data_IF_574703781529
#
_entry.id   IF_574703781529
#
_cell.length_a   1.000
_cell.length_b   1.000
_cell.length_c   1.000
_cell.angle_alpha   90.00
_cell.angle_beta   90.00
_cell.angle_gamma   90.00
#
_symmetry.space_group_name_H-M   'P 1'
#
loop_
_entity.id
_entity.type
_entity.pdbx_description
1 polymer ?
#
# COMPACT_ATOMS: atom_id res chain seq x y z
N UNK A 1 8.05 14.10 0.36
CA UNK A 1 6.77 12.82 0.80
C UNK A 1 5.65 13.13 -0.55
N UNK A 2 5.23 13.67 -0.67
CA UNK A 2 3.73 13.92 -1.69
C UNK A 2 4.19 12.78 -3.07
N UNK A 3 5.52 13.56 -3.03
CA UNK A 3 6.20 12.88 -4.37
C UNK A 3 6.44 11.00 -4.15
N UNK A 4 6.41 10.66 -3.01
CA UNK A 4 6.76 9.07 -3.14
C UNK A 4 5.16 8.48 -3.05
N UNK A 5 4.36 9.18 -1.84
CA UNK A 5 3.20 8.58 -1.52
C UNK A 5 2.11 8.39 -2.46
N UNK A 6 2.02 9.69 -3.50
CA UNK A 6 0.87 9.79 -4.51
C UNK A 6 1.53 8.41 -6.00
N UNK A 7 3.07 8.19 -6.16
CA UNK A 7 3.33 7.21 -7.07
C UNK A 7 3.34 5.59 -6.50
N UNK A 8 3.44 6.18 -5.25
CA UNK A 8 3.04 4.93 -4.27
C UNK A 8 1.82 4.01 -4.62
N UNK A 9 0.87 5.43 -4.62
CA UNK A 9 -0.67 4.74 -4.24
C UNK A 9 -0.66 4.18 -5.68
N UNK A 10 -0.18 5.11 -7.13
CA UNK A 10 -0.85 4.89 -8.34
C UNK A 10 0.03 3.29 -8.62
N UNK A 11 1.07 3.41 -8.46
CA UNK A 11 1.40 1.82 -8.20
C UNK A 11 0.73 0.91 -7.58
N UNK A 12 0.02 0.86 -6.19
CA UNK A 12 -0.56 -0.09 -5.63
C UNK A 12 -2.10 -0.06 -6.47
N UNK A 13 -2.23 0.64 -6.73
CA UNK A 13 -3.72 0.66 -7.21
C UNK A 13 -3.56 -0.04 -8.88
N UNK A 14 -2.90 0.23 -9.53
CA UNK A 14 -2.41 -0.95 -10.24
C UNK A 14 -2.41 -2.32 -10.34
N UNK A 15 -1.27 -2.45 -8.91
CA UNK A 15 -1.45 -3.99 -8.37
C UNK A 15 -2.75 -4.37 -7.46
N UNK A 16 -3.02 -4.07 -7.12
CA UNK A 16 -4.48 -4.20 -6.77
C UNK A 16 -5.62 -4.50 -7.84
N UNK A 17 -5.43 -4.07 -9.14
CA UNK A 17 -6.15 -4.05 -10.50
C UNK A 17 -5.99 -5.77 -11.06
N UNK A 18 -4.49 -5.97 -10.71
CA UNK A 18 -4.33 -6.59 -11.23
C UNK A 18 -4.62 -8.22 -10.63
N UNK A 19 -4.65 -7.95 -9.46
CA UNK A 19 -5.46 -9.38 -8.21
C UNK A 19 -6.58 -8.94 -8.46
N UNK A 20 -7.08 -8.47 -8.48
CA UNK A 20 -8.91 -7.82 -9.20
C UNK A 20 -8.96 -9.07 -10.23
N UNK A 21 -8.15 -8.55 -11.09
CA UNK A 21 -8.60 -9.78 -12.40
C UNK A 21 -8.10 -11.21 -12.01
N UNK A 22 -7.35 -11.16 -11.67
CA UNK A 22 -6.71 -12.88 -11.03
C UNK A 22 -8.31 -13.55 -10.06
N UNK A 23 -8.49 -12.49 -9.43
CA UNK A 23 -9.62 -13.45 -8.55
C UNK A 23 -10.65 -13.74 -9.50
N UNK A 24 -11.08 -12.26 -10.13
CA UNK A 24 -11.92 -12.60 -11.20
C UNK A 24 -12.00 -14.14 -12.44
N UNK A 25 -10.58 -14.13 -12.82
CA UNK A 25 -10.34 -15.07 -13.68
C UNK A 25 -10.20 -16.47 -13.08
N UNK A 26 -9.92 -16.67 -11.55
CA UNK A 26 -9.85 -18.17 -10.99
C UNK A 26 -11.25 -18.37 -10.60
N UNK A 27 -11.73 -17.12 -10.33
CA UNK A 27 -13.40 -17.62 -9.99
C UNK A 27 -14.31 -17.64 -10.64
N UNK A 28 -14.48 -16.79 -11.87
CA UNK A 28 -15.25 -16.70 -12.81
C UNK A 28 -15.45 -17.22 -13.61
N UNK A 29 -13.68 -17.19 -14.58
CA UNK A 29 -13.83 -17.93 -16.06
C UNK A 29 -13.03 -19.32 -15.61
N UNK A 30 -13.02 -19.71 -14.00
CA UNK A 30 -12.32 -21.13 -13.86
C UNK A 30 -10.56 -21.44 -14.43
N UNK A 31 -10.19 -20.64 -15.02
CA UNK A 31 -9.04 -20.54 -15.58
C UNK A 31 -7.71 -20.17 -14.39
N UNK A 32 -7.05 -21.46 -14.13
CA UNK A 32 -5.69 -22.08 -13.43
C UNK A 32 -5.03 -20.13 -13.18
N UNK A 33 -4.88 -20.14 -11.77
CA UNK A 33 -4.04 -18.85 -11.62
C UNK A 33 -2.68 -19.22 -11.90
N UNK A 34 -2.21 -18.01 -13.08
CA UNK A 34 -1.22 -18.20 -13.95
C UNK A 34 0.06 -16.83 -13.07
N UNK A 35 -0.15 -16.35 -12.11
CA UNK A 35 0.57 -15.03 -12.02
C UNK A 35 -0.60 -13.96 -12.43
N UNK A 36 -0.40 -12.73 -12.32
CA UNK A 36 -1.57 -11.51 -12.67
C UNK A 36 -1.09 -11.54 -13.96
N UNK A 37 -1.71 -10.23 -14.93
CA UNK A 37 -1.28 -9.61 -16.26
C UNK A 37 -0.09 -10.34 -16.37
N UNK A 38 1.01 -9.73 -15.53
CA UNK A 38 2.07 -9.63 -15.90
C UNK A 38 3.02 -11.26 -15.87
N UNK A 39 2.36 -11.66 -14.80
CA UNK A 39 2.95 -13.01 -13.94
C UNK A 39 2.78 -14.16 -15.50
N UNK A 40 2.04 -14.08 -16.78
CA UNK A 40 2.25 -15.30 -17.46
C UNK A 40 3.94 -15.14 -18.58
N UNK A 41 4.44 -13.69 -18.36
CA UNK A 41 5.93 -13.07 -19.17
C UNK A 41 6.95 -13.53 -18.46
N UNK A 42 6.60 -13.14 -16.94
CA UNK A 42 8.35 -13.28 -15.93
C UNK A 42 7.79 -13.82 -14.90
N UNK A 43 9.21 -14.42 -14.44
CA UNK A 43 9.28 -15.30 -13.07
C UNK A 43 8.57 -14.35 -11.95
N UNK A 44 7.43 -14.74 -11.81
CA UNK A 44 6.45 -13.61 -11.10
C UNK A 44 6.92 -13.44 -9.91
N UNK A 45 7.66 -14.81 -8.89
CA UNK A 45 7.70 -14.61 -7.45
C UNK A 45 8.73 -13.50 -7.19
N UNK A 46 9.84 -13.83 -8.18
CA UNK A 46 11.05 -12.69 -7.99
C UNK A 46 10.07 -11.26 -7.95
N UNK A 47 9.73 -11.16 -8.99
CA UNK A 47 9.12 -9.67 -9.15
C UNK A 47 8.02 -8.98 -7.72
N UNK A 48 7.31 -9.83 -8.05
CA UNK A 48 6.44 -10.22 -6.75
C UNK A 48 7.08 -9.42 -5.26
N UNK A 49 8.03 -10.39 -5.14
CA UNK A 49 9.25 -10.55 -3.58
C UNK A 49 9.80 -8.99 -3.91
N UNK A 50 10.52 -8.40 -4.93
CA UNK A 50 11.10 -7.11 -5.13
C UNK A 50 10.18 -5.97 -5.04
N UNK A 51 8.97 -5.99 -5.76
CA UNK A 51 7.77 -5.21 -5.51
C UNK A 51 7.61 -4.68 -4.31
N UNK A 52 7.35 -6.28 -3.47
CA UNK A 52 6.67 -6.29 -1.91
C UNK A 52 7.63 -5.34 -0.66
N UNK A 53 9.12 -5.90 -1.14
CA UNK A 53 9.90 -5.22 -0.35
C UNK A 53 10.28 -3.42 -0.34
N UNK A 54 9.92 -3.18 -1.75
CA UNK A 54 9.82 -1.90 -2.20
C UNK A 54 8.85 -1.09 -1.29
N UNK A 55 7.70 -1.97 -1.61
CA UNK A 55 6.35 -1.13 -1.05
C UNK A 55 6.70 -0.54 0.58
N UNK A 56 7.41 -1.73 0.77
CA UNK A 56 7.54 -1.96 2.85
C UNK A 56 8.20 -0.61 3.07
N UNK A 57 9.86 -0.47 2.30
CA UNK A 57 10.45 0.25 2.17
C UNK A 57 10.30 1.81 2.35
N UNK A 58 8.80 2.03 0.90
CA UNK A 58 8.22 3.38 0.97
C UNK A 58 7.76 3.65 2.09
N UNK A 59 6.52 2.56 2.45
CA UNK A 59 5.86 2.65 3.71
C UNK A 59 7.22 3.08 4.89
N UNK A 60 7.63 2.88 5.57
CA UNK A 60 8.62 2.61 6.10
C UNK A 60 9.56 4.25 6.08
N UNK A 61 10.10 4.35 5.18
CA UNK A 61 10.53 5.55 4.71
C UNK A 61 9.03 6.80 4.65
N UNK A 62 7.77 6.57 4.72
CA UNK A 62 7.40 8.17 5.03
C UNK A 62 6.34 8.04 5.84
N UNK A 63 6.55 6.54 6.51
CA UNK A 63 5.90 6.98 8.17
C UNK A 63 7.34 7.35 8.98
N UNK A 64 8.69 6.97 8.99
CA UNK A 64 9.48 7.74 9.74
C UNK A 64 9.77 9.82 9.35
N UNK A 65 9.66 9.52 8.08
CA UNK A 65 9.66 10.88 7.50
C UNK A 65 8.55 12.06 8.17
N UNK A 66 6.97 11.77 8.29
CA UNK A 66 6.22 11.98 8.80
C UNK A 66 5.40 11.54 10.52
N UNK A 67 6.82 10.83 11.43
CA UNK A 67 6.70 10.78 12.35
C UNK A 67 7.14 12.02 13.15
N UNK A 68 6.10 12.45 14.02
CA UNK A 68 6.10 13.42 14.80
C UNK A 68 7.09 13.35 16.12
N UNK A 69 8.52 13.92 16.19
CA UNK A 69 9.68 13.77 17.01
C UNK A 69 9.13 14.07 18.11
N UNK A 70 7.77 14.66 18.76
CA UNK A 70 7.95 15.22 19.95
C UNK A 70 6.25 14.64 20.58
N UNK A 71 5.39 13.86 20.07
CA UNK A 71 4.04 13.90 20.88
C UNK A 71 3.93 12.17 20.97
N UNK A 72 3.22 11.86 21.94
CA UNK A 72 2.83 10.44 22.43
C UNK A 72 2.10 10.11 21.44
N UNK A 73 1.16 10.68 20.58
CA UNK A 73 -0.05 9.94 19.73
C UNK A 73 0.04 10.15 18.56
N UNK A 74 0.09 8.74 17.73
CA UNK A 74 0.22 8.90 16.49
C UNK A 74 -0.87 9.60 15.33
N UNK A 75 -0.57 10.47 14.39
CA UNK A 75 -1.52 11.09 13.73
C UNK A 75 -2.79 10.03 12.92
N UNK A 76 -3.49 9.95 12.72
CA UNK A 76 -4.38 8.89 12.37
C UNK A 76 -3.82 8.03 10.76
N UNK A 77 -3.34 9.52 10.01
CA UNK A 77 -2.49 8.99 8.96
C UNK A 77 -1.38 8.18 8.89
N UNK A 78 -0.56 8.70 10.55
CA UNK A 78 0.84 7.89 11.06
C UNK A 78 0.39 6.36 11.37
N UNK A 79 -1.12 6.34 11.58
CA UNK A 79 -1.47 4.73 12.16
C UNK A 79 -1.70 3.98 10.71
N UNK A 80 -2.66 4.33 9.90
CA UNK A 80 -2.41 4.05 8.79
C UNK A 80 -1.18 3.64 8.02
N UNK A 81 0.09 4.80 8.20
CA UNK A 81 1.22 3.87 7.07
C UNK A 81 1.70 2.85 8.54
N UNK A 82 1.68 2.78 9.66
CA UNK A 82 1.99 1.81 10.77
C UNK A 82 1.45 0.45 10.28
N UNK A 83 0.03 0.57 10.10
CA UNK A 83 -0.61 -0.26 10.10
C UNK A 83 -0.53 -1.17 8.77
N UNK A 84 -0.38 -0.44 7.30
CA UNK A 84 0.15 -1.04 6.00
C UNK A 84 1.28 -1.62 6.01
N UNK A 85 2.37 -0.88 7.06
CA UNK A 85 3.61 -1.50 7.21
C UNK A 85 4.03 -2.99 7.88
N UNK A 86 3.47 -3.11 8.77
CA UNK A 86 2.82 -4.17 9.58
C UNK A 86 2.21 -5.16 8.32
N UNK A 87 1.15 -5.47 8.23
CA UNK A 87 0.80 -6.21 7.00
C UNK A 87 1.46 -6.26 5.96
N UNK A 88 2.26 -5.15 5.24
CA UNK A 88 3.31 -5.35 4.31
C UNK A 88 4.16 -6.72 5.04
N UNK A 89 5.02 -5.86 6.32
CA UNK A 89 6.19 -6.58 6.59
C UNK A 89 5.74 -8.24 6.35
N UNK A 90 4.20 -8.73 6.48
CA UNK A 90 4.29 -10.00 6.78
C UNK A 90 3.91 -10.57 5.64
N UNK A 91 3.52 -10.13 4.84
CA UNK A 91 3.43 -10.07 2.94
C UNK A 91 4.67 -10.41 2.44
N UNK A 92 5.88 -9.64 2.88
CA UNK A 92 7.15 -9.80 2.61
C UNK A 92 7.56 -11.20 2.83
N UNK A 93 7.32 -11.50 4.36
CA UNK A 93 7.53 -12.55 4.70
C UNK A 93 7.16 -13.91 4.32
N UNK A 94 5.73 -13.63 4.15
CA UNK A 94 5.22 -14.78 2.90
C UNK A 94 5.67 -14.85 1.79
N UNK A 95 6.03 -14.27 0.97
CA UNK A 95 6.91 -14.28 -0.33
C UNK A 95 9.01 -14.59 -0.06
N UNK A 96 9.09 -14.39 1.41
CA UNK A 96 10.36 -14.93 1.57
C UNK A 96 10.26 -16.74 1.07
N UNK A 97 9.23 -17.02 2.48
CA UNK A 97 8.69 -18.31 1.91
C UNK A 97 8.61 -19.21 0.60
N UNK A 98 7.57 -18.08 -0.17
CA UNK A 98 7.43 -18.88 -1.50
C UNK A 98 8.61 -18.76 -2.27
N UNK A 99 9.46 -17.55 -2.31
CA UNK A 99 10.52 -17.47 -3.03
C UNK A 99 11.58 -18.57 -2.72
N UNK A 100 11.70 -18.89 -1.14
CA UNK A 100 12.08 -20.25 -0.93
C UNK A 100 11.92 -21.58 -1.36
N UNK A 101 10.73 -21.85 -0.97
CA UNK A 101 9.75 -23.10 -1.92
C UNK A 101 10.47 -23.02 -3.79
N UNK A 102 10.18 -21.90 -4.19
CA UNK A 102 10.76 -21.73 -5.43
C UNK A 102 11.81 -22.34 -6.07
N UNK A 103 13.01 -22.14 -4.99
CA UNK A 103 14.11 -22.46 -5.47
C UNK A 103 14.52 -23.50 -4.77
N UNK A 104 14.08 -24.00 -4.21
CA UNK A 104 13.67 -25.60 -4.06
C UNK A 104 13.21 -26.45 -4.75
N UNK A 105 12.10 -26.53 -5.50
CA UNK A 105 11.16 -27.03 -5.64
C UNK A 105 10.75 -26.49 -7.51
N UNK A 106 11.25 -25.35 -7.84
CA UNK A 106 11.20 -25.14 -9.40
C UNK A 106 9.56 -24.84 -9.66
N UNK A 107 8.72 -25.29 -8.57
CA UNK A 107 7.72 -24.72 -8.70
C UNK A 107 7.08 -23.35 -8.79
N UNK A 108 6.34 -22.83 -10.05
CA UNK A 108 5.61 -21.63 -10.12
C UNK A 108 4.69 -21.20 -8.92
N UNK A 109 3.77 -21.85 -8.42
CA UNK A 109 3.20 -21.43 -7.23
C UNK A 109 3.41 -21.89 -6.40
N UNK A 110 4.01 -21.64 -5.24
CA UNK A 110 3.89 -21.89 -3.45
C UNK A 110 3.31 -21.58 -2.75
N UNK A 111 2.98 -22.48 -1.34
CA UNK A 111 1.62 -22.16 -0.84
C UNK A 111 2.36 -21.23 0.40
N UNK A 112 3.76 -20.87 0.53
CA UNK A 112 4.29 -20.00 1.26
C UNK A 112 4.40 -19.72 2.84
N UNK A 113 4.24 -19.63 3.97
CA UNK A 113 4.19 -19.58 5.23
C UNK A 113 2.58 -19.51 5.71
N UNK A 114 1.56 -19.32 5.05
CA UNK A 114 -0.11 -19.47 4.90
C UNK A 114 -0.15 -20.82 5.16
N UNK A 115 0.65 -21.69 4.01
CA UNK A 115 0.60 -23.15 3.67
C UNK A 115 -0.63 -23.19 2.64
N UNK A 116 -1.16 -24.48 2.82
CA UNK A 116 -2.73 -25.12 2.24
C UNK A 116 -3.99 -24.61 3.16
N UNK A 117 -3.83 -23.66 3.94
CA UNK A 117 -5.31 -23.77 4.84
C UNK A 117 -6.04 -22.55 4.58
N UNK A 118 -5.23 -21.67 3.18
CA UNK A 118 -6.52 -20.85 2.87
C UNK A 118 -6.77 -20.74 1.02
N UNK A 119 -7.51 -20.34 0.39
CA UNK A 119 -7.47 -20.32 -0.89
C UNK A 119 -6.21 -19.13 -1.10
N UNK A 120 -5.31 -19.76 -1.81
CA UNK A 120 -3.62 -18.71 -2.02
C UNK A 120 -4.59 -17.47 -2.90
N UNK A 121 -5.04 -17.52 -4.08
CA UNK A 121 -5.30 -16.48 -4.72
C UNK A 121 -6.27 -15.42 -3.80
N UNK A 122 -6.81 -15.80 -3.11
CA UNK A 122 -7.88 -14.61 -2.24
C UNK A 122 -7.72 -13.99 -0.94
N UNK A 123 -6.55 -15.13 -0.74
CA UNK A 123 -5.35 -14.77 0.94
C UNK A 123 -4.56 -13.68 0.11
N UNK A 124 -3.84 -13.29 -1.06
CA UNK A 124 -2.92 -13.05 -1.20
C UNK A 124 -3.86 -11.68 -1.47
N UNK A 125 -5.09 -11.57 -2.21
CA UNK A 125 -5.76 -10.45 -3.07
C UNK A 125 -6.04 -9.67 -1.50
N UNK A 126 -6.61 -10.25 -0.32
CA UNK A 126 -6.88 -9.97 0.96
C UNK A 126 -6.01 -9.19 1.91
N UNK A 127 -4.69 -9.68 1.73
CA UNK A 127 -3.50 -8.83 2.33
C UNK A 127 -3.20 -7.93 1.15
N UNK A 128 -2.69 -7.81 0.12
CA UNK A 128 -2.59 -6.34 -0.81
C UNK A 128 -3.79 -5.14 -0.68
N UNK A 129 -5.27 -5.62 -0.47
CA UNK A 129 -6.77 -5.30 -0.44
C UNK A 129 -6.07 -4.24 0.95
N UNK A 130 -5.52 -4.50 2.43
CA UNK A 130 -5.65 -4.22 3.25
C UNK A 130 -4.48 -3.32 3.36
N UNK A 131 -3.01 -3.57 2.39
CA UNK A 131 -1.79 -2.59 2.53
C UNK A 131 -2.62 -1.41 1.78
N UNK A 132 -3.74 -1.49 0.69
CA UNK A 132 -3.92 -0.42 -0.40
C UNK A 132 -4.86 0.41 0.45
N UNK A 133 -5.57 -0.37 1.18
CA UNK A 133 -6.61 0.68 1.81
C UNK A 133 -5.88 1.58 3.21
N UNK A 134 -4.91 0.85 3.68
CA UNK A 134 -4.01 1.46 4.53
C UNK A 134 -3.70 2.81 3.97
N UNK A 135 -2.69 2.56 2.78
CA UNK A 135 -2.06 3.48 1.79
C UNK A 135 -3.20 4.88 1.44
N UNK A 136 -4.25 4.22 0.92
CA UNK A 136 -5.17 4.90 0.10
C UNK A 136 -5.76 6.15 2.19
N UNK A 137 -5.56 5.29 2.71
CA UNK A 137 -6.10 6.04 4.21
C UNK A 137 -5.20 6.97 4.83
N UNK A 138 -4.33 6.52 4.98
CA UNK A 138 -2.79 7.32 5.18
C UNK A 138 -3.02 8.90 3.90
N UNK A 139 -3.12 8.69 2.91
CA UNK A 139 -3.19 9.65 1.61
C UNK A 139 -4.08 10.92 2.04
N UNK A 140 -5.41 10.08 1.98
CA UNK A 140 -6.68 10.86 2.61
C UNK A 140 -6.40 11.39 3.34
N UNK A 141 -6.13 10.92 5.12
CA UNK A 141 -5.53 11.61 6.13
C UNK A 141 -5.05 12.52 6.31
N UNK A 142 -4.02 12.65 5.53
CA UNK A 142 -2.72 14.39 5.47
C UNK A 142 -3.13 15.50 4.21
N UNK A 143 -3.62 14.61 2.83
CA UNK A 143 -3.84 15.61 1.49
C UNK A 143 -5.49 16.63 2.08
N UNK A 144 -6.76 15.97 2.67
CA UNK A 144 -7.86 16.33 2.56
C UNK A 144 -8.16 17.45 3.84
N UNK A 145 -7.12 17.64 4.39
CA UNK A 145 -7.24 19.13 5.32
C UNK A 145 -5.96 19.57 4.76
N UNK A 146 -5.44 19.67 3.58
CA UNK A 146 -4.70 20.38 2.74
C UNK A 146 -5.41 21.24 1.98
N UNK A 147 -6.38 20.27 1.09
CA UNK A 147 -7.45 20.46 0.21
C UNK A 147 -8.21 21.23 0.81
N UNK A 148 -8.95 21.18 1.93
CA UNK A 148 -9.84 21.81 2.75
C UNK A 148 -10.10 23.47 2.72
N UNK A 149 -8.16 23.33 3.29
CA UNK A 149 -7.65 25.19 3.65
C UNK A 149 -7.72 25.73 2.37
N UNK A 150 -7.27 25.03 1.27
CA UNK A 150 -6.91 25.91 -0.09
C UNK A 150 -8.37 25.71 -0.74
N UNK A 151 -9.59 25.65 -0.21
CA UNK A 151 -10.84 25.89 -0.67
C UNK A 151 -11.48 27.07 -0.12
N UNK A 152 -11.11 27.44 0.98
CA UNK A 152 -11.64 28.49 1.77
C UNK A 152 -10.60 29.96 2.58
N UNK A 153 -10.13 30.72 1.05
CA UNK A 153 -8.94 31.70 1.53
C UNK A 153 -9.55 32.78 2.78
N UNK A 154 -10.75 32.61 2.49
CA UNK A 154 -11.24 34.00 3.28
C UNK A 154 -11.44 33.99 4.96
N UNK A 155 -10.05 34.22 5.94
CA UNK A 155 -10.18 34.69 7.11
C UNK A 155 -8.86 35.00 7.67
N UNK A 156 -8.19 35.53 6.69
CA UNK A 156 -6.75 36.26 7.15
C UNK A 156 -6.96 37.75 6.66
N UNK A 157 -8.07 38.44 6.24
CA UNK A 157 -7.87 40.23 5.84
C UNK A 157 -9.00 40.54 6.70
N UNK A 158 -9.52 40.85 7.63
CA UNK A 158 -9.50 41.87 8.76
C UNK A 158 -8.58 42.02 10.03
N UNK A 159 -8.20 42.00 10.03
CA UNK A 159 -6.59 42.97 11.01
C UNK A 159 -5.50 43.49 10.35
N UNK A 160 -5.88 44.71 10.54
CA UNK A 160 -4.86 45.44 9.96
C UNK A 160 -5.50 46.83 8.95
N UNK A 161 -7.15 47.48 9.00
CA UNK A 161 -6.79 49.09 8.77
C UNK A 161 -6.28 49.09 10.00
N UNK A 162 -5.43 50.93 10.05
CA UNK A 162 -5.05 51.27 11.25
C UNK A 162 -6.15 52.35 11.38
N UNK A 163 -6.81 52.59 12.61
CA UNK A 163 -7.39 53.96 12.94
C UNK A 163 -7.20 55.46 12.53
N UNK A 164 -6.94 56.23 11.75
CA UNK A 164 -6.36 57.35 11.89
C UNK A 164 -6.73 57.93 12.75
N UNK A 165 -5.90 58.38 13.38
CA UNK A 165 -5.63 59.33 14.61
C UNK A 165 -6.09 60.35 13.97
N UNK A 166 -7.00 61.55 15.08
CA UNK A 166 -7.70 62.76 14.41
C UNK A 166 -7.17 63.94 14.16
#
# INVERSE_FOLDING_TARGET
>A
IWLAAIPLLAIQTFHMFEHTLQVFRVRVDGVPSRGGIVGPVVEAEWIHFIYNAAVLTLLLVIFFALRPERTHSYSIGARFLLAGALVQGYHVVEHTVKLSQHLITGAKVNPGLAGKAFDLVLFHYTINLMVYLALLGAVGAYLLPVLTRASHPSKLRTLGSPKPSG
#
